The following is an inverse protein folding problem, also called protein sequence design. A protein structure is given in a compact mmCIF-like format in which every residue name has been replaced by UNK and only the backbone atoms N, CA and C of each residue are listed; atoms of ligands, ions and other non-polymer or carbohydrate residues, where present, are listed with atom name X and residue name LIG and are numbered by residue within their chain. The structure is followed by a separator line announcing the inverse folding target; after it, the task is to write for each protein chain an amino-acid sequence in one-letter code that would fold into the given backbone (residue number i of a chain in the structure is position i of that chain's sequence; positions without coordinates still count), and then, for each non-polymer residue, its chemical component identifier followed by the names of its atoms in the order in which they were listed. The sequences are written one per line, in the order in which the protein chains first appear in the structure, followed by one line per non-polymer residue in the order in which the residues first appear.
data_IF_102928407304
#
_entry.id   IF_102928407304
#
_cell.length_a   1.000
_cell.length_b   1.000
_cell.length_c   1.000
_cell.angle_alpha   90.00
_cell.angle_beta   90.00
_cell.angle_gamma   90.00
#
_symmetry.space_group_name_H-M   'P 1'
#
loop_
_entity.id
_entity.type
_entity.pdbx_description
1 polymer ?
#
# COMPACT_ATOMS: atom_id res chain seq x y z
N UNK A 1 17.90 -9.85 -2.50
CA UNK A 1 18.07 -8.78 -3.21
C UNK A 1 16.71 -8.43 -3.78
N UNK A 2 16.46 -7.30 -3.38
CA UNK A 2 15.20 -6.44 -3.50
C UNK A 2 14.58 -6.82 -4.43
N UNK A 3 12.92 -6.84 -4.57
CA UNK A 3 11.84 -6.86 -5.58
C UNK A 3 12.14 -6.11 -6.82
N UNK A 4 11.96 -6.38 -8.12
CA UNK A 4 12.21 -5.79 -9.12
C UNK A 4 10.35 -4.65 -8.73
N UNK A 5 10.53 -3.61 -8.80
CA UNK A 5 9.45 -2.94 -9.03
C UNK A 5 8.92 -2.32 -10.13
N UNK A 6 8.46 -2.37 -10.66
CA UNK A 6 8.00 -1.38 -12.12
C UNK A 6 7.17 0.25 -11.59
N UNK A 7 7.55 0.99 -12.67
CA UNK A 7 6.75 1.64 -11.88
C UNK A 7 6.16 2.82 -13.36
N UNK A 8 4.29 2.37 -13.10
CA UNK A 8 3.23 3.15 -14.26
C UNK A 8 3.10 4.79 -13.56
N UNK A 9 3.49 5.43 -14.86
CA UNK A 9 3.46 7.10 -14.21
C UNK A 9 1.73 7.01 -14.82
N UNK A 10 1.07 7.85 -13.17
CA UNK A 10 -0.59 8.21 -13.61
C UNK A 10 -0.38 9.31 -14.80
N UNK A 11 -1.17 8.67 -15.70
CA UNK A 11 -1.02 9.73 -17.37
C UNK A 11 -2.42 11.17 -16.62
N UNK A 12 -3.04 11.05 -15.75
CA UNK A 12 -3.83 12.11 -15.27
C UNK A 12 -3.65 12.36 -13.78
N UNK A 13 -2.69 11.96 -13.56
CA UNK A 13 -1.94 13.12 -12.54
C UNK A 13 -2.09 14.49 -11.99
N UNK A 14 -2.67 14.59 -10.26
CA UNK A 14 -3.51 15.77 -10.06
C UNK A 14 -2.51 16.94 -10.07
N UNK A 15 -3.54 18.24 -10.97
CA UNK A 15 -2.89 19.17 -11.01
C UNK A 15 -1.79 20.04 -9.75
N UNK A 16 -0.82 20.49 -10.09
CA UNK A 16 -0.56 21.10 -8.97
C UNK A 16 -0.53 21.56 -8.19
N UNK A 17 -2.18 22.80 -8.88
CA UNK A 17 -2.48 24.00 -7.61
C UNK A 17 -3.69 23.40 -7.05
N UNK A 18 -4.43 21.78 -7.65
CA UNK A 18 -5.57 21.47 -6.80
C UNK A 18 -4.75 20.44 -5.84
N UNK A 19 -3.52 19.81 -5.94
CA UNK A 19 -2.81 18.95 -5.09
C UNK A 19 -2.52 20.00 -4.08
N UNK A 20 -1.66 21.53 -4.08
CA UNK A 20 -1.75 22.33 -3.26
C UNK A 20 -2.80 22.75 -2.39
N UNK A 21 -4.35 22.78 -3.24
CA UNK A 21 -5.66 23.28 -2.31
C UNK A 21 -5.66 21.82 -1.39
N UNK A 22 -5.91 20.33 -1.59
CA UNK A 22 -5.90 19.46 -1.06
C UNK A 22 -5.07 19.52 -0.08
N UNK A 23 -4.05 19.93 -0.06
CA UNK A 23 -3.03 19.89 1.16
C UNK A 23 -3.00 20.98 2.39
N UNK A 24 -3.56 21.90 1.88
CA UNK A 24 -4.08 23.08 2.64
C UNK A 24 -5.13 22.50 4.02
N UNK A 25 -5.82 22.03 3.49
CA UNK A 25 -6.86 21.04 4.77
C UNK A 25 -7.31 19.81 4.44
N UNK A 26 -6.27 18.75 4.44
CA UNK A 26 -6.73 16.96 3.57
C UNK A 26 -7.63 16.64 4.44
N UNK A 27 -8.28 16.76 5.93
CA UNK A 27 -8.64 16.22 6.47
C UNK A 27 -8.07 14.72 6.94
N UNK A 28 -8.75 13.58 7.03
CA UNK A 28 -8.16 12.18 7.21
C UNK A 28 -8.77 11.03 6.92
N UNK A 29 -7.84 10.95 5.61
CA UNK A 29 -8.47 9.57 4.63
C UNK A 29 -9.62 9.81 3.84
N UNK A 30 -9.56 11.57 2.96
CA UNK A 30 -10.10 12.12 2.32
C UNK A 30 -9.67 11.74 0.88
N UNK A 31 -8.76 12.24 0.79
CA UNK A 31 -8.00 12.15 -0.35
C UNK A 31 -6.65 11.41 -0.28
N UNK A 32 -6.41 10.75 -1.89
CA UNK A 32 -5.71 10.34 -2.15
C UNK A 32 -4.35 10.22 -3.31
N UNK A 33 -3.50 10.09 -3.19
CA UNK A 33 -2.49 10.61 -4.05
C UNK A 33 -2.43 9.96 -5.46
N UNK A 34 -1.47 10.18 -6.31
CA UNK A 34 -2.17 9.63 -7.63
C UNK A 34 -1.52 8.00 -7.88
N UNK A 35 -0.68 7.50 -7.58
CA UNK A 35 -0.54 5.71 -7.28
C UNK A 35 -0.99 5.38 -5.92
N UNK A 36 -0.88 4.08 -6.31
CA UNK A 36 -0.98 2.93 -5.42
C UNK A 36 0.44 1.63 -5.80
N UNK A 37 0.57 1.38 -4.93
CA UNK A 37 1.74 0.10 -4.51
C UNK A 37 0.19 -1.17 -4.90
N UNK A 38 0.81 -2.35 -5.79
CA UNK A 38 0.28 -3.62 -6.07
C UNK A 38 1.20 -4.50 -6.07
N UNK A 39 1.12 -5.87 -5.57
CA UNK A 39 1.94 -7.13 -5.55
C UNK A 39 0.84 -7.93 -5.18
N UNK A 40 1.28 -9.11 -6.14
CA UNK A 40 0.69 -10.48 -6.72
C UNK A 40 1.19 -11.82 -5.57
N UNK A 41 0.29 -12.27 -4.64
CA UNK A 41 1.03 -13.57 -4.19
C UNK A 41 0.18 -14.69 -4.70
N UNK A 42 0.92 -15.64 -5.26
CA UNK A 42 0.17 -17.01 -5.16
C UNK A 42 1.47 -18.10 -4.85
N UNK A 43 0.48 -19.86 -4.52
CA UNK A 43 1.13 -20.66 -4.53
C UNK A 43 1.95 -20.64 -5.03
N UNK A 44 2.39 -20.56 -6.29
CA UNK A 44 3.13 -21.58 -7.51
C UNK A 44 4.24 -20.47 -7.40
N UNK A 45 4.42 -18.92 -7.59
CA UNK A 45 5.02 -17.90 -7.92
C UNK A 45 5.97 -17.00 -6.29
N UNK A 46 4.79 -17.26 -5.54
CA UNK A 46 5.04 -16.45 -4.35
C UNK A 46 4.83 -14.65 -4.41
N UNK A 47 5.62 -14.14 -4.27
CA UNK A 47 5.25 -12.59 -4.29
C UNK A 47 5.79 -12.35 -5.52
N UNK A 48 5.21 -11.57 -6.52
CA UNK A 48 5.41 -11.14 -7.46
C UNK A 48 4.71 -10.02 -8.37
N UNK A 49 4.89 -9.45 -9.31
CA UNK A 49 4.38 -8.67 -10.01
C UNK A 49 3.83 -7.06 -9.33
N UNK A 50 5.31 -6.51 -8.42
CA UNK A 50 4.96 -5.59 -8.15
C UNK A 50 5.55 -4.26 -8.74
N UNK A 51 4.50 -3.39 -8.32
CA UNK A 51 4.43 -2.06 -9.41
C UNK A 51 3.77 -1.42 -8.62
N UNK A 52 4.39 0.36 -8.49
CA UNK A 52 3.51 1.65 -8.29
C UNK A 52 3.15 1.46 -9.51
N UNK A 53 1.30 1.56 -9.44
CA UNK A 53 0.42 2.03 -10.32
C UNK A 53 -0.23 3.13 -10.10
N UNK A 54 -0.75 3.51 -11.50
CA UNK A 54 -1.89 4.93 -11.28
C UNK A 54 -3.09 4.03 -10.12
N UNK A 55 -3.59 5.49 -8.92
CA UNK A 55 -4.56 4.64 -7.78
C UNK A 55 -5.81 4.96 -8.59
N UNK A 56 -6.69 3.34 -8.46
CA UNK A 56 -7.82 3.60 -9.23
C UNK A 56 -8.36 1.77 -8.47
N UNK A 57 -10.04 1.65 -9.16
CA UNK A 57 -10.59 0.87 -8.38
C UNK A 57 -10.05 -0.52 -8.44
N UNK A 58 -9.99 -1.57 -7.48
CA UNK A 58 -9.69 -2.99 -7.96
C UNK A 58 -10.75 -3.24 -8.83
N UNK A 59 -10.74 -4.19 -9.52
CA UNK A 59 -11.17 -5.14 -10.40
C UNK A 59 -11.65 -6.48 -9.82
N UNK A 60 -12.18 -7.11 -9.04
CA UNK A 60 -12.00 -8.47 -8.41
C UNK A 60 -13.37 -9.47 -8.51
N UNK A 61 -13.60 -10.40 -8.66
CA UNK A 61 -14.24 -11.77 -8.80
C UNK A 61 -15.81 -11.40 -7.58
N UNK A 62 -16.80 -11.41 -7.54
CA UNK A 62 -17.79 -11.24 -6.28
C UNK A 62 -17.82 -12.79 -5.44
N UNK A 63 -16.89 -13.50 -5.93
CA UNK A 63 -17.06 -14.71 -5.25
C UNK A 63 -15.61 -14.49 -4.62
N UNK A 64 -14.93 -13.43 -4.78
CA UNK A 64 -13.47 -13.50 -3.79
C UNK A 64 -13.79 -13.53 -2.33
N UNK A 65 -12.42 -14.91 -1.62
CA UNK A 65 -12.72 -15.09 -0.29
C UNK A 65 -13.12 -13.92 0.68
N UNK A 66 -12.20 -12.65 -0.11
CA UNK A 66 -12.00 -11.29 1.02
C UNK A 66 -13.64 -10.40 1.38
N UNK A 67 -14.43 -11.19 0.20
CA UNK A 67 -15.91 -10.60 0.27
C UNK A 67 -16.89 -11.32 1.06
N UNK A 68 -16.53 -12.21 1.36
CA UNK A 68 -17.10 -13.40 1.82
C UNK A 68 -16.73 -14.15 3.59
N UNK A 69 -15.63 -13.94 3.77
CA UNK A 69 -15.19 -14.78 4.98
C UNK A 69 -14.03 -13.49 5.28
N UNK A 70 -13.89 -12.27 4.91
CA UNK A 70 -12.92 -11.37 5.43
C UNK A 70 -11.59 -11.41 5.80
N UNK A 71 -10.90 -12.17 5.36
CA UNK A 71 -9.52 -12.44 4.49
C UNK A 71 -8.67 -11.43 4.70
N UNK A 72 -8.59 -10.64 5.02
CA UNK A 72 -7.75 -9.10 5.56
C UNK A 72 -7.10 -8.57 6.41
N UNK A 73 -6.24 -8.09 6.20
CA UNK A 73 -5.29 -7.12 7.09
C UNK A 73 -4.85 -5.90 6.36
N UNK A 74 -4.55 -4.97 7.60
CA UNK A 74 -4.15 -3.77 7.33
C UNK A 74 -2.93 -3.52 8.22
N UNK A 75 -2.27 -2.04 7.88
CA UNK A 75 -1.20 -1.71 8.75
C UNK A 75 -1.21 0.16 8.60
N UNK A 76 -0.85 0.82 9.72
CA UNK A 76 -1.01 2.22 9.90
C UNK A 76 0.17 2.75 9.87
N UNK A 77 0.56 3.98 9.06
CA UNK A 77 1.88 4.52 9.30
C UNK A 77 1.82 5.91 8.57
N UNK A 78 3.37 6.87 8.96
CA UNK A 78 3.30 7.94 8.29
C UNK A 78 4.26 8.26 7.67
N UNK A 79 4.31 9.01 6.34
CA UNK A 79 5.63 9.76 6.12
C UNK A 79 5.71 11.38 6.53
N UNK A 80 7.04 11.33 6.68
CA UNK A 80 6.88 13.29 7.40
C UNK A 80 8.09 14.15 6.25
N UNK A 81 7.78 15.21 5.76
CA UNK A 81 8.77 15.76 5.38
C UNK A 81 9.80 16.46 6.26
N UNK A 82 10.71 16.26 6.10
CA UNK A 82 11.65 17.39 7.29
C UNK A 82 12.08 18.87 6.56
N UNK A 83 12.51 19.58 7.49
CA UNK A 83 13.12 21.12 6.78
C UNK A 83 14.39 20.77 5.55
N UNK A 84 14.95 19.78 5.58
CA UNK A 84 16.05 19.68 4.72
C UNK A 84 15.42 19.39 3.67
N UNK A 85 14.05 18.46 3.04
CA UNK A 85 13.14 18.32 2.08
C UNK A 85 13.25 16.84 2.07
N UNK A 86 14.27 16.24 3.05
CA UNK A 86 14.16 14.93 3.13
C UNK A 86 12.59 14.10 3.75
N UNK A 87 12.11 13.01 3.35
CA UNK A 87 11.28 12.23 3.87
C UNK A 87 11.56 11.20 4.47
N UNK A 88 10.50 10.94 5.73
CA UNK A 88 11.18 9.96 7.08
C UNK A 88 9.68 9.29 6.97
N UNK A 89 9.85 8.11 7.40
CA UNK A 89 9.22 7.26 8.49
C UNK A 89 9.61 6.98 9.12
N UNK A 90 8.70 6.86 10.49
CA UNK A 90 8.54 6.36 11.54
C UNK A 90 8.53 4.96 12.27
N UNK A 91 9.93 4.37 12.14
CA UNK A 91 9.92 2.91 12.88
C UNK A 91 8.93 1.95 11.97
N UNK A 92 9.36 2.22 10.42
CA UNK A 92 8.93 1.16 10.13
C UNK A 92 8.39 -0.28 9.61
N UNK A 93 10.04 -0.71 10.22
CA UNK A 93 10.49 -2.31 10.33
C UNK A 93 8.97 -2.89 11.92
N UNK A 94 8.82 -2.02 12.53
CA UNK A 94 7.67 -2.35 13.86
C UNK A 94 6.80 -2.74 13.15
N UNK A 95 5.79 -2.04 11.85
CA UNK A 95 4.43 -2.17 11.42
C UNK A 95 4.65 -3.22 10.53
N UNK A 96 5.52 -3.24 9.59
CA UNK A 96 6.27 -4.43 8.89
C UNK A 96 6.19 -5.97 9.63
N UNK A 97 6.92 -5.92 10.69
CA UNK A 97 6.84 -6.86 11.74
C UNK A 97 5.73 -7.63 12.18
N UNK A 98 4.43 -6.64 12.56
CA UNK A 98 3.28 -6.30 13.34
C UNK A 98 2.58 -6.76 11.85
N UNK A 99 2.50 -6.27 10.75
CA UNK A 99 2.14 -6.66 9.25
C UNK A 99 1.92 -8.71 8.90
N UNK A 100 3.16 -8.80 8.94
CA UNK A 100 3.66 -10.21 9.55
C UNK A 100 2.89 -11.12 10.13
N UNK A 101 3.48 -10.42 11.58
CA UNK A 101 2.08 -11.43 12.56
C UNK A 101 0.72 -11.14 12.04
N UNK A 102 0.31 -10.54 11.94
CA UNK A 102 -1.34 -10.36 11.26
C UNK A 102 -1.67 -11.46 10.37
N UNK A 103 -0.81 -11.29 9.34
CA UNK A 103 -0.82 -12.15 7.99
C UNK A 103 -0.71 -13.30 8.59
N UNK A 104 0.21 -14.10 9.52
CA UNK A 104 0.12 -15.40 10.24
C UNK A 104 -0.84 -15.93 10.98
N UNK A 105 -1.69 -14.63 11.67
CA UNK A 105 -3.14 -15.13 12.61
C UNK A 105 -4.08 -15.07 11.65
N UNK A 106 -4.26 -14.22 10.25
CA UNK A 106 -5.34 -14.53 9.55
C UNK A 106 -5.29 -15.70 8.03
N UNK A 107 -4.22 -16.80 8.72
CA UNK A 107 -3.47 -17.61 7.46
C UNK A 107 -3.60 -17.27 5.72
N UNK A 108 -2.90 -15.93 5.69
CA UNK A 108 -2.20 -14.86 4.83
C UNK A 108 -1.14 -15.17 4.63
N UNK A 109 -0.30 -15.30 3.50
CA UNK A 109 0.87 -15.54 3.21
C UNK A 109 1.90 -14.30 3.67
N UNK A 110 3.09 -14.59 4.69
CA UNK A 110 3.59 -12.94 5.28
C UNK A 110 4.32 -12.60 4.00
N UNK A 111 4.21 -11.19 3.56
CA UNK A 111 5.38 -10.50 3.36
C UNK A 111 6.00 -9.92 3.77
N UNK A 112 7.73 -10.64 3.33
CA UNK A 112 8.92 -10.01 3.70
C UNK A 112 9.37 -8.37 3.95
N UNK A 113 9.68 -8.69 5.13
CA UNK A 113 10.02 -7.35 5.56
C UNK A 113 10.70 -6.20 4.70
N UNK A 114 11.49 -6.50 3.77
CA UNK A 114 11.91 -6.12 3.08
C UNK A 114 11.28 -5.57 1.92
N UNK A 115 10.19 -6.39 1.58
CA UNK A 115 9.53 -6.27 0.34
C UNK A 115 8.57 -5.51 1.05
N UNK A 116 8.00 -5.16 1.84
CA UNK A 116 6.98 -4.34 2.85
C UNK A 116 7.87 -3.06 2.50
N UNK A 117 9.12 -3.02 2.98
CA UNK A 117 9.72 -1.32 3.36
C UNK A 117 9.97 -1.14 1.69
N UNK A 118 10.33 -1.84 0.25
CA UNK A 118 10.54 -1.46 -0.47
C UNK A 118 8.99 -0.69 -1.57
N UNK A 119 8.22 -1.60 -0.66
CA UNK A 119 6.62 -1.12 -1.40
C UNK A 119 6.82 0.77 -0.76
N UNK A 120 6.96 0.58 0.33
CA UNK A 120 6.49 1.84 1.34
C UNK A 120 7.31 2.86 0.58
N UNK A 121 8.70 2.56 0.33
CA UNK A 121 9.82 3.67 -0.31
C UNK A 121 9.39 4.08 -2.00
N UNK A 122 8.89 2.78 -2.77
CA UNK A 122 8.87 3.04 -3.86
C UNK A 122 7.50 4.00 -4.30
N UNK A 123 6.76 3.79 -3.21
CA UNK A 123 4.97 4.63 -3.44
C UNK A 123 5.51 5.95 -2.72
N UNK A 124 5.89 6.00 -1.73
CA UNK A 124 6.26 7.47 -1.40
C UNK A 124 7.62 8.52 -2.02
N UNK A 125 8.35 7.99 -2.81
CA UNK A 125 9.46 8.28 -3.68
C UNK A 125 8.20 8.87 -4.80
N UNK A 126 7.72 7.69 -5.59
CA UNK A 126 6.81 8.54 -6.41
C UNK A 126 5.84 9.54 -6.25
N UNK A 127 5.10 9.40 -5.39
CA UNK A 127 4.18 10.42 -4.73
C UNK A 127 4.93 11.56 -3.90
N UNK A 128 6.17 11.45 -3.65
CA UNK A 128 7.42 13.00 -2.79
C UNK A 128 6.35 13.95 -3.20
N UNK A 129 5.85 14.60 -3.94
CA UNK A 129 4.79 15.46 -3.68
C UNK A 129 3.71 15.80 -2.79
N UNK A 130 3.39 14.79 -3.02
CA UNK A 130 2.00 14.31 -1.96
C UNK A 130 2.22 14.37 -0.02
N UNK A 131 3.43 14.38 0.11
CA UNK A 131 3.85 14.76 1.80
C UNK A 131 4.22 16.08 2.07
N UNK A 132 2.82 16.37 2.96
CA UNK A 132 2.79 17.84 3.19
C UNK A 132 4.17 18.67 3.78
N UNK A 133 3.91 19.92 3.83
CA UNK A 133 5.16 20.51 4.53
C UNK A 133 4.55 21.40 5.60
N UNK A 134 5.22 21.80 6.34
CA UNK A 134 4.64 22.66 7.44
C UNK A 134 4.26 21.96 9.06
N UNK A 135 3.72 21.68 9.95
CA UNK A 135 3.93 21.22 11.21
C UNK A 135 2.89 20.37 11.71
N UNK A 136 2.72 19.55 12.15
CA UNK A 136 1.75 18.74 12.29
C UNK A 136 0.98 17.98 11.47
N UNK A 137 1.48 17.75 9.71
CA UNK A 137 0.94 17.73 8.62
C UNK A 137 1.63 16.27 8.29
N UNK A 138 1.18 15.30 8.00
CA UNK A 138 2.05 13.94 7.27
C UNK A 138 1.11 12.86 5.94
N UNK A 139 1.43 12.33 5.23
CA UNK A 139 1.04 11.41 4.23
C UNK A 139 1.08 10.22 5.28
N UNK A 140 -0.28 10.11 5.48
CA UNK A 140 -0.88 8.61 5.96
C UNK A 140 -0.80 7.71 4.79
N UNK A 141 -0.01 6.60 5.08
CA UNK A 141 0.32 5.23 4.69
C UNK A 141 -0.56 4.02 4.98
N UNK A 142 -1.45 3.15 4.48
CA UNK A 142 -2.22 2.18 4.60
C UNK A 142 -1.67 0.85 3.63
N UNK A 143 -0.58 0.43 4.33
CA UNK A 143 -0.79 -0.99 3.92
C UNK A 143 -1.76 -1.76 4.18
N UNK A 144 -2.13 -2.73 3.00
CA UNK A 144 -3.22 -4.04 3.36
C UNK A 144 -3.08 -5.19 2.79
N UNK A 145 -3.36 -6.59 2.62
CA UNK A 145 -3.17 -7.07 1.82
C UNK A 145 -4.73 -7.75 2.22
N UNK A 146 -5.13 -8.80 0.90
CA UNK A 146 -6.39 -9.54 1.00
C UNK A 146 -6.78 -10.50 0.35
N UNK A 147 -7.83 -11.34 0.22
CA UNK A 147 -7.51 -12.45 -0.16
C UNK A 147 -8.70 -12.36 -2.16
N UNK A 148 -7.49 -12.18 -2.62
CA UNK A 148 -8.10 -11.83 -4.12
C UNK A 148 -9.02 -13.35 -4.92
N UNK A 149 -8.53 -14.46 -4.38
CA UNK A 149 -9.04 -15.76 -4.94
C UNK A 149 -10.34 -15.98 -4.71
N UNK A 150 -11.33 -16.07 -6.25
CA UNK A 150 -12.81 -16.51 -6.17
C UNK A 150 -12.69 -17.92 -5.93
N UNK A 151 -13.16 -18.56 -4.61
CA UNK A 151 -13.90 -19.29 -4.19
C UNK A 151 -14.49 -19.36 -3.10
N UNK A 152 -15.95 -20.19 -2.66
CA UNK A 152 -16.68 -20.67 -1.33
C UNK A 152 -16.55 -21.09 -0.66
N UNK A 153 -15.48 -22.23 -1.46
CA UNK A 153 -15.04 -23.25 0.25
C UNK A 153 -14.32 -22.55 1.48
N UNK A 154 -14.40 -22.49 2.59
CA UNK A 154 -14.04 -22.29 3.36
C UNK A 154 -12.60 -22.79 3.75
N UNK A 155 -11.12 -21.91 3.35
CA UNK A 155 -10.00 -22.18 3.60
C UNK A 155 -9.01 -21.39 3.27
N UNK A 156 -7.80 -21.11 3.43
CA UNK A 156 -6.86 -20.18 3.23
C UNK A 156 -6.99 -19.89 1.88
N UNK A 157 -6.46 -18.77 1.24
CA UNK A 157 -6.71 -18.20 -0.42
C UNK A 157 -5.61 -18.01 -0.68
N UNK A 158 -5.44 -18.86 -2.31
CA UNK A 158 -4.10 -19.13 -2.72
C UNK A 158 -3.71 -17.99 -3.63
N UNK A 159 -4.23 -17.13 -4.04
CA UNK A 159 -4.63 -15.82 -4.35
C UNK A 159 -4.40 -14.44 -3.04
N UNK A 160 -3.94 -13.94 -3.17
CA UNK A 160 -3.79 -13.04 -1.95
C UNK A 160 -3.13 -11.18 -3.12
N UNK A 161 -3.65 -10.44 -2.61
CA UNK A 161 -3.08 -9.19 -3.34
C UNK A 161 -2.90 -8.16 -2.14
N UNK A 162 -1.52 -7.40 -2.21
CA UNK A 162 -1.03 -6.16 -1.56
C UNK A 162 -0.96 -5.10 -2.20
#
# INVERSE_FOLDING_TARGET
MSPQISIEPARDATDPTRRAQILEDPGFGLHFTDHMYTSTWTVENGWHDSAVRPYGPFTIDPACAVLHYAQEIFEGMKAYRHADGSIWTFRPTVNAARFQRSAERLALPPLPEADFLAAIEALVSTDADWVPSGEEKSLYLRPFMFASEAFLGVRPANHVTF
#
